data_IF_772401424103
#
_entry.id   IF_772401424103
#
_cell.length_a   1.000
_cell.length_b   1.000
_cell.length_c   1.000
_cell.angle_alpha   90.00
_cell.angle_beta   90.00
_cell.angle_gamma   90.00
#
_symmetry.space_group_name_H-M   'P 1'
#
loop_
_entity.id
_entity.type
_entity.pdbx_description
1 polymer ?
#
# COMPACT_ATOMS: atom_id res chain seq x y z
N UNK A 1 18.43 17.84 -26.44
CA UNK A 1 17.25 17.98 -26.01
C UNK A 1 17.23 18.39 -24.28
N UNK A 2 16.53 19.57 -24.02
CA UNK A 2 16.76 19.25 -22.19
C UNK A 2 15.13 19.43 -21.32
N UNK A 3 14.90 18.65 -20.70
CA UNK A 3 14.18 18.28 -19.94
C UNK A 3 13.95 18.96 -18.54
N UNK A 4 13.30 19.74 -17.97
CA UNK A 4 12.79 20.18 -16.85
C UNK A 4 11.77 18.85 -16.32
N UNK A 5 12.21 18.66 -15.06
CA UNK A 5 11.55 17.86 -14.07
C UNK A 5 10.86 18.54 -12.68
N UNK A 6 9.63 18.73 -12.35
CA UNK A 6 8.92 19.79 -11.21
C UNK A 6 8.44 18.44 -10.26
N UNK A 7 9.39 18.52 -9.39
CA UNK A 7 9.07 17.81 -7.92
C UNK A 7 10.40 16.23 -7.94
N UNK A 8 11.03 16.81 -6.73
CA UNK A 8 12.18 15.41 -6.50
C UNK A 8 11.54 14.51 -5.79
N UNK A 9 10.58 14.38 -5.69
CA UNK A 9 9.94 12.55 -4.79
C UNK A 9 10.22 11.54 -5.87
N UNK A 10 9.73 9.91 -4.96
CA UNK A 10 10.91 8.88 -6.12
C UNK A 10 10.23 8.72 -7.70
N UNK A 11 8.87 9.55 -7.77
CA UNK A 11 8.82 9.40 -9.28
C UNK A 11 9.57 10.55 -10.36
N UNK A 12 9.88 11.74 -9.91
CA UNK A 12 10.81 13.01 -10.40
C UNK A 12 11.83 12.32 -10.55
N UNK A 13 12.48 11.27 -9.14
CA UNK A 13 14.10 11.05 -9.58
C UNK A 13 13.79 10.09 -10.21
N UNK A 14 13.48 8.81 -10.26
CA UNK A 14 13.23 7.77 -11.27
C UNK A 14 13.34 8.23 -12.55
N UNK A 15 12.36 9.38 -12.46
CA UNK A 15 12.06 9.60 -14.18
C UNK A 15 13.21 10.36 -14.98
N UNK A 16 14.28 11.20 -13.82
CA UNK A 16 14.90 11.60 -14.06
C UNK A 16 16.58 11.38 -14.29
N UNK A 17 16.20 10.00 -13.61
CA UNK A 17 17.67 8.27 -13.92
C UNK A 17 17.63 8.33 -15.36
N UNK A 18 15.85 7.80 -15.52
CA UNK A 18 15.46 6.97 -16.61
C UNK A 18 16.18 7.54 -17.75
N UNK A 19 15.55 9.15 -17.68
CA UNK A 19 15.95 10.03 -19.12
C UNK A 19 17.57 10.07 -19.35
N UNK A 20 17.74 10.67 -18.21
CA UNK A 20 19.36 10.68 -18.23
C UNK A 20 20.67 9.42 -18.65
N UNK A 21 19.70 8.19 -18.55
CA UNK A 21 20.70 7.19 -19.07
C UNK A 21 20.10 7.06 -20.64
N UNK A 22 19.40 7.36 -21.04
CA UNK A 22 18.71 7.89 -22.42
C UNK A 22 19.44 8.82 -23.29
N UNK A 23 20.26 9.90 -22.50
CA UNK A 23 21.29 10.73 -23.18
C UNK A 23 20.67 12.18 -23.27
N UNK A 24 19.40 12.48 -22.47
CA UNK A 24 19.09 13.21 -22.13
C UNK A 24 18.99 14.25 -21.02
N UNK A 25 19.88 15.45 -21.30
CA UNK A 25 19.85 16.62 -20.41
C UNK A 25 18.60 16.87 -19.08
N UNK A 26 18.75 16.59 -18.05
CA UNK A 26 17.46 16.64 -17.08
C UNK A 26 17.81 17.47 -16.16
N UNK A 27 17.25 18.52 -16.00
CA UNK A 27 17.02 19.50 -14.52
C UNK A 27 15.97 19.20 -13.61
N UNK A 28 16.34 18.73 -12.31
CA UNK A 28 14.85 18.42 -11.44
C UNK A 28 14.89 19.71 -10.58
N UNK A 29 13.80 20.20 -10.56
CA UNK A 29 13.46 21.12 -9.36
C UNK A 29 12.37 20.71 -8.22
N UNK A 30 13.37 20.53 -7.12
CA UNK A 30 12.37 20.49 -5.49
C UNK A 30 12.74 21.68 -5.15
N UNK A 31 11.15 21.72 -4.28
CA UNK A 31 10.85 22.69 -3.59
C UNK A 31 11.42 22.64 -1.74
N UNK A 32 11.63 21.48 -1.38
CA UNK A 32 11.83 21.52 -0.45
C UNK A 32 13.39 21.31 -0.44
N UNK A 33 14.45 21.22 0.86
CA UNK A 33 15.44 21.25 1.13
C UNK A 33 16.39 20.04 0.71
N UNK A 34 15.62 18.71 0.48
CA UNK A 34 16.03 17.10 0.00
C UNK A 34 15.20 16.84 -0.81
N UNK A 35 15.48 15.94 -1.44
CA UNK A 35 14.75 15.02 -2.13
C UNK A 35 14.55 13.63 -1.50
N UNK A 36 13.43 12.97 -2.27
CA UNK A 36 12.64 12.01 -2.38
C UNK A 36 11.28 12.58 -1.41
N UNK A 37 10.59 13.79 -1.49
CA UNK A 37 9.19 13.32 -1.23
C UNK A 37 8.69 13.05 0.10
N UNK A 38 7.63 12.50 -0.16
CA UNK A 38 7.17 11.61 1.13
C UNK A 38 7.95 10.82 1.42
N UNK A 39 9.00 9.64 0.49
CA UNK A 39 9.83 8.77 0.79
C UNK A 39 11.11 9.61 1.47
N UNK A 40 10.79 10.23 2.70
CA UNK A 40 11.64 11.04 3.74
C UNK A 40 11.86 10.16 5.02
N UNK A 41 12.79 11.01 5.77
CA UNK A 41 12.54 10.39 7.33
C UNK A 41 13.60 11.15 8.01
N UNK A 42 13.66 10.83 9.31
CA UNK A 42 14.22 11.64 10.26
C UNK A 42 14.86 10.75 11.68
N UNK A 43 16.02 10.76 12.15
CA UNK A 43 16.29 10.12 13.18
C UNK A 43 16.05 11.36 14.09
N UNK A 44 15.68 11.15 15.42
CA UNK A 44 15.70 12.02 16.52
C UNK A 44 16.53 11.94 17.34
N UNK A 45 17.11 12.70 18.14
CA UNK A 45 18.12 12.38 19.23
C UNK A 45 17.90 11.08 20.27
N UNK A 46 19.13 10.43 20.05
CA UNK A 46 18.80 9.44 20.94
C UNK A 46 18.33 8.05 19.97
N UNK A 47 17.94 8.42 19.07
CA UNK A 47 17.19 7.16 18.07
C UNK A 47 18.33 6.37 17.26
N UNK A 48 18.54 4.78 17.42
CA UNK A 48 19.02 4.52 16.84
C UNK A 48 18.65 3.96 15.31
N UNK A 49 17.14 4.11 14.79
CA UNK A 49 16.46 3.87 13.78
C UNK A 49 15.91 5.17 13.18
N UNK A 50 15.94 5.41 11.73
CA UNK A 50 15.17 6.28 11.11
C UNK A 50 13.51 6.41 11.31
N UNK A 51 12.52 7.13 11.34
CA UNK A 51 11.32 7.21 11.53
C UNK A 51 10.60 7.69 10.27
N UNK A 52 9.95 7.02 9.01
CA UNK A 52 9.60 7.66 8.02
C UNK A 52 8.43 9.09 8.04
N UNK A 53 8.65 9.99 7.13
CA UNK A 53 7.60 10.52 7.52
C UNK A 53 6.42 10.42 6.81
N UNK A 54 6.30 9.51 5.68
CA UNK A 54 4.81 9.01 5.81
C UNK A 54 5.22 7.32 5.70
N UNK A 55 3.89 6.35 5.91
CA UNK A 55 4.14 4.97 6.31
C UNK A 55 4.34 4.09 4.80
N UNK A 56 5.68 3.89 4.16
CA UNK A 56 5.78 3.24 3.66
C UNK A 56 6.50 1.88 4.00
N UNK A 57 5.69 0.57 3.37
CA UNK A 57 6.13 -0.84 3.35
C UNK A 57 5.96 -1.28 1.54
N UNK A 58 6.61 -2.61 1.28
CA UNK A 58 6.13 -2.89 0.00
C UNK A 58 6.05 -4.30 0.26
N UNK A 59 5.36 -4.90 -0.84
CA UNK A 59 4.63 -6.19 -0.64
C UNK A 59 5.88 -7.10 -1.67
N UNK A 60 6.00 -8.05 -0.70
CA UNK A 60 7.08 -8.92 -1.41
C UNK A 60 6.83 -9.08 -3.39
N UNK A 61 5.17 -8.85 -3.64
CA UNK A 61 5.14 -9.50 -5.08
C UNK A 61 5.56 -7.61 -6.04
N UNK A 62 6.05 -6.81 -5.07
CA UNK A 62 6.59 -5.32 -5.88
C UNK A 62 7.83 -5.88 -6.76
N UNK A 63 8.12 -6.36 -7.32
CA UNK A 63 9.06 -6.63 -8.10
C UNK A 63 10.06 -5.64 -9.00
N UNK A 64 9.30 -4.12 -9.57
CA UNK A 64 9.61 -3.56 -10.17
C UNK A 64 10.64 -2.56 -8.98
N UNK A 65 10.20 -2.63 -8.26
CA UNK A 65 11.42 -1.19 -6.70
C UNK A 65 12.31 -2.64 -7.02
N UNK A 66 12.40 -3.71 -6.65
CA UNK A 66 13.28 -5.11 -6.31
C UNK A 66 13.82 -4.91 -7.53
N UNK A 67 13.89 -4.84 -9.02
CA UNK A 67 14.50 -4.61 -10.12
C UNK A 67 15.35 -3.13 -9.86
N UNK A 68 14.62 -2.48 -9.46
CA UNK A 68 15.35 -0.60 -9.62
C UNK A 68 16.79 -0.68 -8.50
N UNK A 69 16.88 -1.36 -7.32
CA UNK A 69 17.23 -1.33 -6.38
C UNK A 69 18.75 -2.85 -6.82
N UNK A 70 18.22 -3.56 -7.46
CA UNK A 70 19.41 -4.31 -8.57
C UNK A 70 20.20 -3.32 -9.60
N UNK A 71 19.41 -2.66 -10.19
CA UNK A 71 20.15 -2.09 -11.71
C UNK A 71 20.88 -0.61 -11.33
N UNK A 72 20.97 -0.38 -9.90
CA UNK A 72 21.78 0.59 -9.11
C UNK A 72 22.12 0.79 -7.95
N UNK A 73 22.55 -0.61 -7.65
CA UNK A 73 23.67 -1.23 -6.68
C UNK A 73 23.29 -0.54 -5.67
N UNK A 74 21.63 -0.31 -4.67
CA UNK A 74 20.83 -0.27 -3.60
C UNK A 74 20.51 -1.77 -3.00
N UNK A 75 20.31 -1.69 -1.90
CA UNK A 75 20.48 -2.89 -1.09
C UNK A 75 19.06 -2.95 -1.06
N UNK A 76 18.63 -4.48 -1.49
CA UNK A 76 16.93 -4.94 -1.69
C UNK A 76 16.23 -4.59 -0.03
N UNK A 77 14.95 -4.52 -0.07
CA UNK A 77 14.24 -4.73 0.88
C UNK A 77 14.33 -5.62 1.95
N UNK A 78 14.24 -5.60 3.10
CA UNK A 78 14.23 -7.47 3.99
C UNK A 78 12.88 -6.85 4.37
N UNK A 79 12.57 -8.47 4.38
CA UNK A 79 10.67 -9.18 4.72
C UNK A 79 10.50 -9.16 5.86
N UNK A 80 9.40 -8.59 6.63
CA UNK A 80 8.73 -9.37 7.77
C UNK A 80 7.22 -9.79 8.03
N UNK A 81 6.93 -10.48 8.81
CA UNK A 81 5.51 -10.55 8.47
C UNK A 81 4.83 -10.17 10.02
N UNK A 82 4.62 -9.17 9.64
CA UNK A 82 4.06 -8.06 11.54
C UNK A 82 2.80 -8.78 10.91
N UNK A 83 2.29 -9.11 12.52
CA UNK A 83 0.88 -9.01 12.83
C UNK A 83 -0.06 -8.07 12.96
N UNK A 84 -1.06 -8.09 12.71
CA UNK A 84 -1.87 -7.25 12.23
C UNK A 84 -3.17 -7.42 13.39
N UNK A 85 -3.65 -6.73 13.99
CA UNK A 85 -5.06 -6.26 14.95
C UNK A 85 -5.99 -5.77 14.73
N UNK A 86 -6.92 -6.13 14.67
CA UNK A 86 -8.25 -4.91 14.50
C UNK A 86 -9.15 -4.75 15.37
N UNK A 87 -9.63 -3.59 15.88
CA UNK A 87 -10.04 -3.50 17.16
C UNK A 87 -11.83 -3.35 16.38
N UNK A 88 -12.59 -3.74 17.12
CA UNK A 88 -13.77 -4.11 17.02
C UNK A 88 -14.54 -3.50 18.03
N UNK A 89 -15.95 -2.40 17.93
CA UNK A 89 -16.46 -1.94 18.95
C UNK A 89 -17.80 -2.83 18.70
N UNK A 90 -18.36 -3.59 19.90
CA UNK A 90 -19.58 -4.12 19.47
C UNK A 90 -20.72 -3.71 20.74
N UNK A 91 -21.58 -3.07 21.08
CA UNK A 91 -22.18 -2.77 21.92
C UNK A 91 -21.82 -1.82 22.94
N UNK A 92 -20.71 -1.00 22.60
CA UNK A 92 -19.81 -0.46 23.37
C UNK A 92 -18.92 -1.45 23.98
N UNK A 93 -18.56 -2.34 23.53
CA UNK A 93 -17.22 -3.03 24.40
C UNK A 93 -16.23 -3.51 23.31
N UNK A 94 -15.32 -2.56 23.04
CA UNK A 94 -13.93 -2.77 22.63
C UNK A 94 -13.26 -4.05 22.65
N UNK A 95 -13.10 -4.62 21.69
CA UNK A 95 -12.60 -6.57 21.35
C UNK A 95 -11.67 -6.36 20.39
N UNK A 96 -10.52 -7.22 20.35
CA UNK A 96 -9.27 -7.21 19.60
C UNK A 96 -9.67 -8.84 18.53
N UNK A 97 -9.91 -8.44 17.61
CA UNK A 97 -9.96 -9.78 17.05
C UNK A 97 -9.00 -9.98 15.44
N UNK A 98 -8.07 -11.01 15.50
CA UNK A 98 -7.51 -10.88 14.61
C UNK A 98 -8.33 -11.38 13.34
N UNK A 99 -8.09 -11.02 12.10
CA UNK A 99 -8.26 -11.04 10.94
C UNK A 99 -7.57 -11.46 9.51
N UNK A 100 -6.14 -12.20 10.11
CA UNK A 100 -5.32 -12.18 8.87
C UNK A 100 -5.02 -13.49 8.05
N UNK A 101 -5.49 -14.35 9.05
CA UNK A 101 -5.55 -15.74 8.06
C UNK A 101 -7.12 -16.43 7.80
N UNK A 102 -7.39 -17.54 7.01
CA UNK A 102 -8.64 -17.87 6.72
C UNK A 102 -9.13 -18.17 7.72
N UNK A 103 -8.29 -18.98 8.79
CA UNK A 103 -8.95 -19.77 10.23
C UNK A 103 -9.07 -18.51 10.91
N UNK A 104 -8.91 -17.73 11.17
CA UNK A 104 -9.11 -16.47 11.64
C UNK A 104 -10.92 -15.70 11.57
N UNK A 105 -10.37 -15.39 10.40
CA UNK A 105 -11.88 -15.17 10.02
C UNK A 105 -13.24 -16.10 10.04
N UNK A 106 -12.95 -17.15 9.98
CA UNK A 106 -14.11 -18.91 10.08
C UNK A 106 -14.28 -18.42 11.41
N UNK A 107 -13.05 -18.28 12.30
CA UNK A 107 -13.44 -18.10 13.74
C UNK A 107 -13.66 -16.70 14.18
N UNK A 108 -13.88 -15.54 13.28
CA UNK A 108 -14.77 -14.16 13.51
C UNK A 108 -16.34 -14.29 14.23
N UNK A 109 -16.71 -14.03 15.50
CA UNK A 109 -17.70 -13.97 16.25
C UNK A 109 -18.61 -13.13 15.73
N UNK A 110 -18.41 -11.65 14.88
CA UNK A 110 -19.24 -11.25 14.48
C UNK A 110 -19.82 -10.78 13.21
N UNK A 111 -19.72 -12.39 12.54
CA UNK A 111 -19.80 -12.78 11.32
C UNK A 111 -20.57 -14.01 11.22
N UNK A 112 -22.33 -14.26 10.97
CA UNK A 112 -23.41 -15.39 10.14
C UNK A 112 -22.17 -16.54 9.60
N UNK A 113 -22.45 -17.74 9.77
CA UNK A 113 -21.55 -18.62 9.25
C UNK A 113 -21.98 -18.32 7.70
N UNK A 114 -23.12 -18.15 6.97
CA UNK A 114 -23.04 -18.03 5.84
C UNK A 114 -22.68 -16.48 5.08
N UNK A 115 -22.30 -15.40 6.07
CA UNK A 115 -21.55 -14.16 5.27
C UNK A 115 -20.12 -14.56 5.63
N UNK A 116 -19.55 -15.52 6.28
CA UNK A 116 -18.45 -15.67 6.41
C UNK A 116 -18.06 -16.99 4.89
N UNK A 117 -19.13 -17.85 4.68
CA UNK A 117 -18.64 -18.89 3.46
C UNK A 117 -18.84 -17.92 2.04
N UNK A 118 -20.13 -16.76 1.87
CA UNK A 118 -20.06 -15.96 1.09
C UNK A 118 -19.12 -15.13 1.08
N UNK A 119 -18.29 -14.43 1.86
CA UNK A 119 -17.66 -13.68 2.13
C UNK A 119 -16.11 -14.74 1.30
N UNK A 120 -15.61 -15.75 1.66
CA UNK A 120 -14.73 -16.58 0.95
C UNK A 120 -14.94 -16.83 -0.48
N UNK A 121 -16.35 -17.25 -0.96
CA UNK A 121 -16.66 -17.25 -1.97
C UNK A 121 -16.48 -15.72 -3.11
N UNK A 122 -16.41 -14.93 -2.62
CA UNK A 122 -16.57 -13.25 -2.78
C UNK A 122 -14.58 -12.77 -2.57
N UNK A 123 -14.45 -13.38 -1.88
CA UNK A 123 -12.09 -12.74 -2.14
C UNK A 123 -11.73 -14.11 -2.97
N UNK A 124 -12.55 -15.43 -3.09
CA UNK A 124 -11.67 -16.35 -4.30
C UNK A 124 -12.51 -15.12 -5.75
N UNK A 125 -13.26 -15.50 -5.78
CA UNK A 125 -13.56 -14.66 -6.97
C UNK A 125 -13.01 -13.56 -7.64
N UNK A 126 -12.58 -12.78 -6.48
CA UNK A 126 -11.42 -11.42 -6.60
C UNK A 126 -10.37 -11.77 -6.68
N UNK A 127 -9.99 -12.66 -6.25
CA UNK A 127 -8.62 -13.19 -6.84
C UNK A 127 -8.30 -14.17 -8.03
N UNK A 128 -9.60 -14.82 -8.87
CA UNK A 128 -9.08 -15.69 -9.62
C UNK A 128 -9.74 -15.05 -10.82
N UNK A 129 -11.17 -13.73 -10.53
CA UNK A 129 -11.32 -13.21 -11.70
C UNK A 129 -10.74 -11.49 -12.23
N UNK A 130 -9.78 -11.72 -13.48
CA UNK A 130 -9.05 -10.61 -13.57
C UNK A 130 -9.83 -9.19 -13.83
N UNK A 131 -9.25 -8.22 -14.09
CA UNK A 131 -10.17 -6.88 -14.17
C UNK A 131 -11.44 -6.42 -15.09
N UNK A 132 -12.00 -6.97 -14.40
CA UNK A 132 -13.43 -6.84 -14.86
C UNK A 132 -14.09 -5.69 -15.13
N UNK A 133 -15.15 -5.56 -16.32
CA UNK A 133 -15.55 -3.92 -16.40
C UNK A 133 -16.48 -3.88 -15.16
N UNK A 134 -17.28 -4.77 -14.76
CA UNK A 134 -18.10 -4.53 -13.57
C UNK A 134 -17.52 -4.29 -12.19
N UNK A 135 -16.12 -4.02 -12.06
CA UNK A 135 -15.21 -3.46 -10.94
C UNK A 135 -15.24 -2.00 -11.42
N UNK A 136 -15.16 -1.18 -12.99
CA UNK A 136 -15.53 -0.06 -13.33
C UNK A 136 -16.46 0.97 -12.89
N UNK A 137 -17.83 -0.03 -12.96
CA UNK A 137 -19.42 0.53 -12.79
C UNK A 137 -19.76 0.39 -11.34
N UNK A 138 -20.21 -0.57 -10.70
CA UNK A 138 -20.09 -0.85 -9.25
C UNK A 138 -18.96 0.00 -8.02
N UNK A 139 -19.99 0.42 -7.08
CA UNK A 139 -18.87 0.81 -5.83
C UNK A 139 -18.55 -0.19 -5.25
N UNK A 140 -17.46 -0.21 -4.05
CA UNK A 140 -17.22 -1.33 -3.48
C UNK A 140 -18.08 -1.60 -2.28
N UNK A 141 -19.45 -1.11 -2.04
CA UNK A 141 -20.14 -1.29 -1.10
C UNK A 141 -21.39 -1.96 -2.11
N UNK A 142 -21.65 -1.67 -3.21
CA UNK A 142 -23.06 -2.73 -3.82
C UNK A 142 -21.94 -3.71 -3.97
N UNK A 143 -20.92 -3.95 -4.79
CA UNK A 143 -20.43 -4.70 -5.04
C UNK A 143 -20.70 -6.40 -3.54
N UNK A 144 -20.02 -5.56 -2.63
CA UNK A 144 -19.90 -6.21 -1.51
C UNK A 144 -21.29 -6.80 -0.79
N UNK A 145 -22.05 -5.85 -0.68
CA UNK A 145 -22.95 -6.37 -0.43
C UNK A 145 -23.98 -7.20 -1.09
N UNK A 146 -23.90 -6.99 -2.60
CA UNK A 146 -24.30 -8.10 -3.74
C UNK A 146 -23.84 -9.53 -3.53
N UNK A 147 -22.90 -9.69 -3.37
CA UNK A 147 -21.41 -10.52 -3.23
C UNK A 147 -21.60 -11.47 -2.46
N UNK A 148 -21.02 -10.84 -1.03
CA UNK A 148 -20.77 -11.53 0.12
C UNK A 148 -21.55 -10.86 1.24
N UNK A 149 -23.03 -10.36 0.99
CA UNK A 149 -23.89 -9.44 1.84
C UNK A 149 -23.71 -8.51 2.17
N UNK A 150 -24.56 -8.41 3.13
CA UNK A 150 -25.20 -6.82 3.82
C UNK A 150 -24.45 -6.78 5.15
N UNK A 151 -24.21 -7.67 5.31
CA UNK A 151 -23.59 -8.16 6.98
C UNK A 151 -22.34 -8.31 7.45
N UNK A 152 -21.47 -8.69 5.93
CA UNK A 152 -20.04 -8.17 5.74
C UNK A 152 -19.82 -7.02 5.20
N UNK A 153 -20.56 -6.11 4.76
CA UNK A 153 -19.74 -4.59 4.48
C UNK A 153 -20.33 -3.74 5.53
N UNK A 154 -21.06 -4.26 6.83
CA UNK A 154 -21.67 -3.49 7.91
C UNK A 154 -20.80 -3.70 9.05
N UNK A 155 -20.34 -4.75 9.12
CA UNK A 155 -19.06 -5.36 9.83
C UNK A 155 -17.99 -5.29 9.89
N UNK A 156 -17.46 -5.68 8.50
CA UNK A 156 -15.97 -5.23 7.93
C UNK A 156 -15.88 -4.64 7.04
N UNK A 157 -15.97 -4.32 5.85
CA UNK A 157 -15.31 -3.65 5.49
C UNK A 157 -15.59 -1.98 5.32
N UNK A 158 -17.19 -1.46 5.60
CA UNK A 158 -17.79 0.14 6.11
C UNK A 158 -16.70 0.66 6.61
N UNK A 159 -16.64 -0.17 8.15
CA UNK A 159 -14.87 0.58 9.24
C UNK A 159 -14.07 0.78 8.00
N UNK A 160 -13.15 -0.16 7.27
CA UNK A 160 -11.99 -0.01 7.00
C UNK A 160 -12.45 1.37 5.96
N UNK A 161 -13.07 1.20 4.91
CA UNK A 161 -13.64 2.11 3.80
C UNK A 161 -13.57 3.65 4.76
N UNK A 162 -14.43 3.72 5.70
CA UNK A 162 -14.77 4.90 6.76
C UNK A 162 -13.25 5.07 7.48
N UNK A 163 -11.92 4.81 7.61
CA UNK A 163 -10.85 5.03 8.29
C UNK A 163 -10.05 5.71 7.57
N UNK A 164 -10.45 5.32 6.25
CA UNK A 164 -9.31 5.47 4.77
C UNK A 164 -10.50 7.00 4.10
N UNK A 165 -11.26 6.44 3.73
CA UNK A 165 -12.15 7.56 2.95
C UNK A 165 -13.37 8.88 3.57
N UNK A 166 -13.19 8.51 4.35
CA UNK A 166 -14.43 9.28 5.78
C UNK A 166 -15.45 9.29 5.11
N UNK A 167 -16.29 10.03 4.97
CA UNK A 167 -17.40 10.17 4.05
C UNK A 167 -17.84 9.98 2.54
N UNK A 168 -16.94 9.58 1.77
CA UNK A 168 -16.93 8.92 0.41
C UNK A 168 -16.52 7.34 0.52
N UNK A 169 -16.58 6.48 1.71
CA UNK A 169 -16.44 5.11 1.91
C UNK A 169 -17.25 4.16 1.22
N UNK A 170 -18.51 4.52 1.08
CA UNK A 170 -20.03 4.27 0.34
C UNK A 170 -19.76 4.59 -1.77
N UNK A 171 -19.01 5.83 -1.74
CA UNK A 171 -18.79 5.72 -3.65
C UNK A 171 -17.47 5.60 -3.71
N UNK A 172 -16.76 4.72 -3.23
CA UNK A 172 -15.72 4.09 -3.98
C UNK A 172 -15.91 3.07 -4.63
N UNK A 173 -15.08 3.19 -6.13
CA UNK A 173 -15.28 1.76 -7.10
C UNK A 173 -14.65 0.33 -6.54
N UNK A 174 -15.35 -0.64 -7.00
CA UNK A 174 -14.90 -1.86 -6.32
C UNK A 174 -13.79 -2.14 -7.53
N UNK A 175 -13.51 -1.46 -8.15
CA UNK A 175 -11.69 -1.34 -8.61
C UNK A 175 -10.75 -1.21 -7.86
N UNK A 176 -10.83 -0.64 -7.05
CA UNK A 176 -10.05 -0.30 -5.85
C UNK A 176 -10.06 -1.74 -4.42
N UNK A 177 -11.26 -2.16 -4.34
CA UNK A 177 -11.31 -3.07 -3.86
C UNK A 177 -10.39 -4.87 -4.39
N UNK A 178 -11.07 -4.62 -5.21
CA UNK A 178 -9.98 -6.09 -6.38
C UNK A 178 -8.82 -5.78 -6.26
N UNK A 179 -8.63 -4.60 -6.64
CA UNK A 179 -6.89 -4.09 -6.41
C UNK A 179 -5.94 -4.34 -5.19
N UNK A 180 -6.95 -4.29 -4.23
CA UNK A 180 -6.21 -4.19 -2.72
C UNK A 180 -6.26 -5.90 -2.47
N UNK A 181 -7.34 -6.62 -2.51
CA UNK A 181 -7.04 -7.81 -2.30
C UNK A 181 -6.38 -8.49 -3.31
N UNK A 182 -6.04 -8.50 -4.77
CA UNK A 182 -4.99 -9.25 -5.48
C UNK A 182 -3.65 -8.76 -5.51
N UNK A 183 -3.35 -7.44 -4.67
CA UNK A 183 -1.76 -6.77 -4.74
C UNK A 183 -1.60 -7.36 -3.32
N UNK A 184 -2.42 -7.86 -2.20
CA UNK A 184 -1.91 -7.63 -1.16
C UNK A 184 -1.12 -9.60 -0.65
N UNK A 185 0.57 -9.11 -0.48
CA UNK A 185 0.80 -10.14 0.80
C UNK A 185 0.80 -10.25 2.13
N UNK A 186 1.47 -10.81 3.01
CA UNK A 186 1.53 -10.76 4.24
C UNK A 186 3.02 -10.56 4.86
N UNK A 187 3.75 -10.83 3.32
CA UNK A 187 5.45 -10.11 3.93
C UNK A 187 4.81 -8.93 3.49
N UNK A 188 6.03 -7.89 4.24
CA UNK A 188 6.01 -6.68 4.45
C UNK A 188 7.69 -6.47 4.19
N UNK A 189 7.87 -5.39 3.39
CA UNK A 189 9.08 -5.11 2.67
C UNK A 189 9.50 -4.12 3.62
N UNK A 190 11.00 -3.77 3.75
CA UNK A 190 11.27 -2.42 4.56
C UNK A 190 13.14 -2.42 3.86
N UNK A 191 13.54 -1.03 3.74
CA UNK A 191 14.50 -0.92 3.90
C UNK A 191 15.70 -0.43 5.18
N UNK A 192 16.77 -1.12 5.42
CA UNK A 192 17.51 -0.42 6.33
C UNK A 192 18.30 1.21 5.96
N UNK A 193 17.58 1.46 7.03
CA UNK A 193 18.10 3.29 7.42
C UNK A 193 16.75 3.73 6.75
N UNK A 194 15.51 3.06 6.67
CA UNK A 194 14.42 3.86 5.83
C UNK A 194 14.23 3.94 3.97
N UNK A 195 13.12 3.89 4.03
CA UNK A 195 13.12 4.58 2.56
C UNK A 195 13.71 5.66 2.32
N UNK A 196 14.36 6.47 2.90
CA UNK A 196 15.55 7.83 2.08
C UNK A 196 16.74 6.81 2.03
N UNK A 197 17.37 5.91 1.92
CA UNK A 197 18.19 5.32 1.67
C UNK A 197 18.08 5.31 0.37
N UNK A 198 16.93 4.88 -0.09
CA UNK A 198 16.43 4.42 -1.72
C UNK A 198 16.92 5.77 -2.31
N UNK A 199 16.34 6.96 -1.86
CA UNK A 199 16.60 8.57 -2.32
C UNK A 199 17.83 9.03 -2.30
N UNK A 200 18.75 8.76 -1.08
CA UNK A 200 19.83 9.63 -0.71
C UNK A 200 21.06 9.48 -1.47
N UNK A 201 21.01 7.44 -1.82
CA UNK A 201 21.91 7.06 -2.07
C UNK A 201 22.69 7.05 -3.27
N UNK A 202 21.94 7.72 -4.48
CA UNK A 202 22.11 7.62 -5.57
C UNK A 202 22.32 9.32 -6.31
N UNK A 203 21.96 10.36 -5.94
CA UNK A 203 21.50 11.51 -6.32
C UNK A 203 22.36 12.58 -5.94
N UNK A 204 23.17 12.24 -4.37
CA UNK A 204 24.30 13.30 -4.41
C UNK A 204 25.16 12.54 -4.64
N UNK A 205 25.79 11.51 -5.32
CA UNK A 205 27.35 11.59 -6.17
C UNK A 205 27.32 11.57 -7.19
N UNK A 206 26.31 12.21 -8.15
CA UNK A 206 26.27 12.39 -9.29
C UNK A 206 26.34 14.37 -9.68
N UNK A 207 26.63 14.93 -8.70
CA UNK A 207 26.52 16.63 -8.76
C UNK A 207 27.58 16.75 -8.04
N UNK A 208 28.64 16.33 -8.26
CA UNK A 208 30.23 17.49 -8.58
C UNK A 208 30.64 17.37 -9.69
#
# INVERSE_FOLDING_TARGET
>A
MHVAILGGGITGLTTALELAKKGYSVTLFERDSVFGGLAQGFIAPGWKWPLERAYHHLFFTDTDIRSFCRENDIEEPFFTEPRTDSLYTVNGISKIYPVDSPLDFLRFPLLSPITKLRGVCGLAFLILTPFLTVYQRLTAEQFVKRVMGQEMWNVFFRSLFRKKFGKYAGKILASFLWARIHKRTKKLGYFKGGISAVCQQHYLQNTS
#
